data_IF_488437466350
#
_entry.id   IF_488437466350
#
_cell.length_a   1.000
_cell.length_b   1.000
_cell.length_c   1.000
_cell.angle_alpha   90.00
_cell.angle_beta   90.00
_cell.angle_gamma   90.00
#
_symmetry.space_group_name_H-M   'P 1'
#
loop_
_entity.id
_entity.type
_entity.pdbx_description
1 polymer ?
#
# COMPACT_ATOMS: atom_id res chain seq x y z
N UNK A 1 -15.42 0.73 -22.57
CA UNK A 1 -14.90 1.63 -22.08
C UNK A 1 -14.05 0.85 -21.13
N UNK A 2 -14.18 -0.12 -20.47
CA UNK A 2 -13.21 -1.09 -19.73
C UNK A 2 -12.24 -1.89 -20.55
N UNK A 3 -12.49 -2.19 -22.08
CA UNK A 3 -11.63 -3.12 -22.88
C UNK A 3 -10.52 -1.98 -23.29
N UNK A 4 -10.81 -1.47 -23.53
CA UNK A 4 -9.86 0.05 -23.82
C UNK A 4 -8.93 0.71 -22.55
N UNK A 5 -9.76 0.57 -21.08
CA UNK A 5 -8.64 0.64 -19.84
C UNK A 5 -7.54 -0.31 -19.87
N UNK A 6 -8.08 -1.80 -20.26
CA UNK A 6 -7.10 -2.62 -20.02
C UNK A 6 -6.13 -2.57 -20.90
N UNK A 7 -6.90 -2.21 -22.17
CA UNK A 7 -5.49 -1.91 -23.58
C UNK A 7 -4.75 -0.84 -23.30
N UNK A 8 -5.09 0.29 -22.64
CA UNK A 8 -3.96 1.16 -21.89
C UNK A 8 -3.05 0.63 -20.96
N UNK A 9 -3.52 -0.13 -20.25
CA UNK A 9 -2.28 -0.76 -19.01
C UNK A 9 -1.29 -1.08 -20.21
N UNK A 10 -1.46 -2.19 -20.88
CA UNK A 10 -0.93 -3.33 -21.48
C UNK A 10 -0.14 -2.78 -22.77
N UNK A 11 -0.23 -1.90 -23.22
CA UNK A 11 0.07 -1.17 -24.23
C UNK A 11 1.40 -0.02 -23.27
N UNK A 12 1.23 0.27 -22.00
CA UNK A 12 1.63 1.05 -21.43
C UNK A 12 2.80 0.51 -20.98
N UNK A 13 2.98 -0.71 -20.24
CA UNK A 13 3.57 -1.84 -19.58
C UNK A 13 4.29 -2.87 -21.58
N UNK A 14 3.92 -2.56 -22.01
CA UNK A 14 4.78 -3.02 -23.38
C UNK A 14 5.32 -2.04 -23.83
N UNK A 15 5.67 -0.48 -23.85
CA UNK A 15 6.13 0.81 -24.12
C UNK A 15 7.16 0.64 -22.94
N UNK A 16 7.43 -0.09 -21.46
CA UNK A 16 8.41 0.12 -19.97
C UNK A 16 9.16 -0.73 -20.68
N UNK A 17 8.73 -2.23 -21.45
CA UNK A 17 9.90 -3.19 -20.91
C UNK A 17 10.36 -3.05 -22.73
N UNK A 18 10.26 -2.60 -23.66
CA UNK A 18 10.63 -2.79 -24.67
C UNK A 18 10.26 -1.62 -26.05
N UNK A 19 11.18 -1.48 -26.39
CA UNK A 19 11.89 0.08 -26.71
C UNK A 19 10.89 -0.13 -28.34
N UNK A 20 10.68 -0.98 -28.75
CA UNK A 20 9.70 -1.07 -30.23
C UNK A 20 8.58 -0.44 -30.49
N UNK A 21 7.98 -0.52 -28.55
CA UNK A 21 6.74 0.30 -28.66
C UNK A 21 6.87 1.81 -27.73
N UNK A 22 5.66 2.58 -28.67
CA UNK A 22 6.01 3.89 -28.17
C UNK A 22 4.33 4.15 -27.45
N UNK A 23 4.60 5.23 -26.43
CA UNK A 23 3.48 5.31 -25.74
C UNK A 23 2.02 5.71 -25.96
N UNK A 24 1.74 6.29 -27.63
CA UNK A 24 1.26 6.59 -28.00
C UNK A 24 -0.36 6.07 -27.95
N UNK A 25 0.09 4.33 -28.23
CA UNK A 25 -1.18 3.47 -28.38
C UNK A 25 -1.67 3.51 -27.33
N UNK A 26 -1.16 3.76 -25.95
CA UNK A 26 -1.13 3.46 -24.73
C UNK A 26 -2.36 4.72 -24.20
N UNK A 27 -1.59 5.92 -24.94
CA UNK A 27 -2.49 7.61 -24.19
C UNK A 27 -3.74 7.43 -25.08
N UNK A 28 -3.77 6.95 -26.76
CA UNK A 28 -4.98 6.81 -27.09
C UNK A 28 -6.08 5.81 -26.50
N UNK A 29 -5.23 4.66 -25.86
CA UNK A 29 -6.35 3.85 -24.93
C UNK A 29 -6.93 4.50 -24.01
N UNK A 30 -6.15 5.35 -22.99
CA UNK A 30 -6.52 5.85 -22.28
C UNK A 30 -7.55 6.96 -22.12
N UNK A 31 -6.93 7.64 -22.94
CA UNK A 31 -8.45 8.91 -24.01
C UNK A 31 -9.71 8.42 -23.87
N UNK A 32 -9.27 7.68 -25.02
CA UNK A 32 -10.52 6.80 -25.24
C UNK A 32 -11.86 6.32 -23.93
N UNK A 33 -11.21 5.49 -23.31
CA UNK A 33 -11.66 4.64 -22.06
C UNK A 33 -11.91 6.10 -21.18
N UNK A 34 -11.49 7.39 -20.56
CA UNK A 34 -11.84 8.10 -19.97
C UNK A 34 -13.04 8.54 -20.66
N UNK A 35 -13.01 9.17 -21.83
CA UNK A 35 -14.07 9.77 -22.34
C UNK A 35 -15.61 9.17 -22.51
N UNK A 36 -15.41 7.44 -22.75
CA UNK A 36 -16.58 6.76 -22.48
C UNK A 36 -16.77 6.72 -20.89
N UNK A 37 -15.99 6.59 -20.27
CA UNK A 37 -16.31 6.81 -18.49
C UNK A 37 -17.19 7.87 -17.96
N UNK A 38 -16.71 9.17 -18.61
CA UNK A 38 -17.55 10.50 -18.29
C UNK A 38 -18.69 10.47 -19.04
N UNK A 39 -18.90 10.32 -20.10
CA UNK A 39 -19.98 10.07 -20.86
C UNK A 39 -21.17 9.14 -20.52
N UNK A 40 -20.49 7.51 -19.48
CA UNK A 40 -21.37 7.00 -18.89
C UNK A 40 -21.93 7.35 -17.57
N UNK A 41 -21.03 8.28 -17.18
CA UNK A 41 -21.14 9.02 -15.96
C UNK A 41 -22.68 9.60 -16.11
N UNK A 42 -22.54 10.33 -16.92
CA UNK A 42 -24.06 11.75 -17.01
C UNK A 42 -25.20 10.45 -17.30
N UNK A 43 -24.54 9.60 -17.27
CA UNK A 43 -26.03 8.44 -18.05
C UNK A 43 -26.40 7.84 -16.27
N UNK A 44 -28.12 8.23 -15.80
CA UNK A 44 -28.22 7.75 -14.84
C UNK A 44 -28.70 6.48 -14.43
N UNK A 45 -28.83 5.51 -15.90
CA UNK A 45 -29.20 3.92 -15.40
C UNK A 45 -28.17 3.28 -15.87
N UNK A 46 -26.24 3.98 -15.58
CA UNK A 46 -25.18 3.24 -16.07
C UNK A 46 -25.23 2.14 -15.46
N UNK A 47 -24.28 1.19 -15.91
CA UNK A 47 -23.36 -0.13 -15.32
C UNK A 47 -22.23 0.47 -14.07
N UNK A 48 -23.01 0.32 -12.78
CA UNK A 48 -21.68 1.17 -11.93
C UNK A 48 -20.60 0.44 -11.53
N UNK A 49 -21.33 -1.15 -11.87
CA UNK A 49 -19.73 -2.51 -11.76
C UNK A 49 -18.68 -1.87 -12.57
N UNK A 50 -19.32 -1.33 -13.67
CA UNK A 50 -18.19 -1.60 -15.11
C UNK A 50 -17.62 -0.14 -15.30
N UNK A 51 -18.38 1.13 -14.55
CA UNK A 51 -17.57 2.45 -14.25
C UNK A 51 -16.63 2.68 -13.24
N UNK A 52 -16.52 1.67 -12.03
CA UNK A 52 -16.23 1.61 -11.03
C UNK A 52 -15.01 0.54 -11.83
N UNK A 53 -14.73 -0.41 -12.20
CA UNK A 53 -13.56 -1.16 -12.55
C UNK A 53 -12.89 -0.34 -13.12
N UNK A 54 -13.72 0.07 -14.06
CA UNK A 54 -12.82 1.04 -15.13
C UNK A 54 -11.87 1.87 -15.08
N UNK A 55 -12.68 2.59 -14.10
CA UNK A 55 -11.61 4.06 -13.03
C UNK A 55 -10.78 3.43 -12.41
N UNK A 56 -10.45 2.35 -11.46
CA UNK A 56 -9.85 1.27 -10.93
C UNK A 56 -8.65 0.88 -11.92
N UNK A 57 -8.81 0.60 -12.94
CA UNK A 57 -8.11 0.26 -13.86
C UNK A 57 -7.41 1.55 -14.76
N UNK A 58 -7.61 2.45 -14.64
CA UNK A 58 -7.20 3.70 -15.52
C UNK A 58 -6.73 4.42 -14.06
N UNK A 59 -6.74 4.18 -12.75
CA UNK A 59 -5.68 4.37 -11.68
C UNK A 59 -4.72 3.90 -11.99
N UNK A 60 -4.53 2.56 -12.27
CA UNK A 60 -3.25 1.81 -12.55
C UNK A 60 -2.19 2.62 -13.56
N UNK A 61 -3.22 2.17 -14.86
CA UNK A 61 -2.27 3.30 -15.81
C UNK A 61 -1.50 4.77 -15.26
N UNK A 62 -2.31 5.57 -14.65
CA UNK A 62 -2.01 6.55 -14.14
C UNK A 62 -0.19 6.14 -13.17
N UNK A 63 -0.49 5.14 -12.18
CA UNK A 63 0.89 5.24 -11.52
C UNK A 63 1.64 4.26 -11.99
N UNK A 64 1.50 3.92 -13.23
CA UNK A 64 2.55 3.35 -14.95
C UNK A 64 3.21 4.45 -15.26
N UNK A 65 2.54 5.70 -15.51
CA UNK A 65 2.91 7.07 -16.15
C UNK A 65 3.45 8.05 -14.85
N UNK A 66 4.05 7.53 -13.51
CA UNK A 66 4.48 8.38 -13.08
C UNK A 66 4.08 10.02 -12.64
N UNK A 67 2.88 9.99 -13.16
CA UNK A 67 1.91 11.22 -12.51
C UNK A 67 1.29 11.64 -11.62
N UNK A 68 2.32 11.46 -10.49
CA UNK A 68 1.66 11.68 -8.91
C UNK A 68 0.72 12.52 -8.72
N UNK A 69 0.55 13.73 -8.81
CA UNK A 69 -0.25 14.92 -8.60
C UNK A 69 -1.97 15.21 -9.42
N UNK A 70 -1.82 14.17 -10.22
CA UNK A 70 -3.25 13.93 -11.14
C UNK A 70 -3.70 12.55 -10.83
N UNK A 71 -2.83 11.38 -10.02
CA UNK A 71 -3.86 10.30 -9.35
C UNK A 71 -4.72 10.47 -8.09
N UNK A 72 -4.47 11.66 -7.64
CA UNK A 72 -5.05 11.55 -6.54
C UNK A 72 -7.21 12.12 -6.55
N UNK A 73 -6.89 12.90 -7.28
CA UNK A 73 -8.43 12.96 -8.50
C UNK A 73 -9.05 11.71 -8.93
N UNK A 74 -8.58 10.66 -9.35
CA UNK A 74 -9.27 9.77 -10.22
C UNK A 74 -9.12 8.58 -9.20
N UNK A 75 -7.95 8.56 -8.01
CA UNK A 75 -8.41 7.76 -6.46
C UNK A 75 -9.74 8.33 -6.36
N UNK A 76 -9.95 9.49 -6.03
CA UNK A 76 -11.34 9.87 -5.23
C UNK A 76 -12.22 9.60 -6.23
N UNK A 77 -12.45 9.38 -7.30
CA UNK A 77 -13.49 9.42 -8.10
C UNK A 77 -13.63 7.95 -8.43
N UNK A 78 -12.77 6.93 -8.64
CA UNK A 78 -13.20 5.22 -8.37
C UNK A 78 -13.23 4.88 -6.83
N UNK A 79 -12.69 5.81 -5.77
CA UNK A 79 -13.61 5.40 -4.57
C UNK A 79 -14.95 6.01 -4.71
N UNK A 80 -15.63 6.93 -4.77
CA UNK A 80 -16.71 7.55 -5.08
C UNK A 80 -17.44 5.98 -5.37
N UNK A 81 -17.25 5.36 -7.03
CA UNK A 81 -18.09 4.87 -7.43
C UNK A 81 -17.81 2.87 -6.66
N UNK A 82 -16.97 2.63 -5.60
CA UNK A 82 -16.23 1.63 -5.08
C UNK A 82 -17.64 1.75 -3.74
N UNK A 83 -17.84 2.73 -3.06
CA UNK A 83 -18.93 3.35 -2.39
C UNK A 83 -20.33 3.13 -2.50
N UNK A 84 -20.39 3.35 -3.50
CA UNK A 84 -21.63 3.11 -4.73
C UNK A 84 -22.31 1.78 -5.12
N UNK A 85 -21.36 0.96 -5.27
CA UNK A 85 -21.04 -0.49 -5.53
C UNK A 85 -21.81 -1.08 -4.14
N UNK A 86 -21.27 -0.29 -3.11
CA UNK A 86 -21.06 -1.08 -1.40
C UNK A 86 -20.26 -2.24 -1.51
N UNK A 87 -19.00 -1.73 -2.55
CA UNK A 87 -18.18 -2.95 -2.23
C UNK A 87 -17.39 -2.02 -0.69
N UNK A 88 -16.34 -3.29 -0.53
CA UNK A 88 -16.10 -3.00 1.19
C UNK A 88 -14.60 -4.31 1.31
N UNK A 89 -13.97 -4.90 2.66
CA UNK A 89 -12.94 -5.58 2.85
C UNK A 89 -13.69 -7.04 2.87
N UNK A 90 -15.25 -6.75 2.68
CA UNK A 90 -15.68 -8.26 2.79
C UNK A 90 -16.44 -8.61 1.61
N UNK A 91 -15.96 -7.60 1.18
CA UNK A 91 -16.66 -8.21 -0.93
C UNK A 91 -15.40 -9.09 -1.52
N UNK A 92 -16.24 -9.93 -2.67
CA UNK A 92 -15.47 -10.95 -2.90
C UNK A 92 -15.57 -10.87 -4.98
N UNK A 93 -14.69 -11.39 -5.59
CA UNK A 93 -15.04 -11.31 -6.50
C UNK A 93 -13.98 -9.91 -7.32
N UNK A 94 -15.37 -9.42 -7.74
CA UNK A 94 -14.45 -7.48 -8.68
C UNK A 94 -14.49 -7.16 -7.75
N UNK A 95 -15.61 -6.60 -7.07
CA UNK A 95 -15.78 -5.73 -5.74
C UNK A 95 -14.41 -6.12 -4.89
N UNK A 96 -13.75 -7.03 -4.25
CA UNK A 96 -12.80 -7.43 -3.96
C UNK A 96 -11.37 -6.65 -4.33
N UNK A 97 -11.45 -7.02 -5.43
CA UNK A 97 -10.11 -6.77 -6.29
C UNK A 97 -10.13 -5.46 -6.39
N UNK A 98 -11.44 -4.29 -6.83
CA UNK A 98 -11.31 -3.31 -7.18
C UNK A 98 -10.98 -2.36 -5.61
N UNK A 99 -12.11 -3.10 -4.34
CA UNK A 99 -11.66 -1.86 -3.16
C UNK A 99 -10.09 -2.18 -2.84
N UNK A 100 -9.50 -3.53 -2.76
CA UNK A 100 -8.07 -3.63 -2.15
C UNK A 100 -7.24 -2.65 -3.04
N UNK A 101 -7.56 -2.68 -4.64
CA UNK A 101 -6.41 -2.34 -5.95
C UNK A 101 -6.53 -0.46 -5.50
N UNK A 102 -7.89 -0.28 -5.55
CA UNK A 102 -7.93 1.29 -5.11
C UNK A 102 -7.36 1.63 -3.44
N UNK A 103 -7.68 1.15 -2.24
CA UNK A 103 -7.21 1.31 -1.11
C UNK A 103 -5.49 1.43 -1.00
N UNK A 104 -4.90 0.19 -1.70
CA UNK A 104 -3.48 -0.25 -1.80
C UNK A 104 -2.48 1.42 -2.51
N UNK A 105 -3.05 1.69 -3.66
CA UNK A 105 -2.76 2.19 -4.33
C UNK A 105 -3.40 4.30 -3.68
N UNK A 106 -4.07 4.27 -3.29
CA UNK A 106 -4.44 5.58 -2.11
C UNK A 106 -3.15 5.91 -1.22
N UNK A 107 -3.46 4.30 -0.18
CA UNK A 107 -2.27 4.44 0.59
C UNK A 107 -0.73 4.40 0.21
N UNK A 108 -0.21 3.78 -0.48
CA UNK A 108 0.77 4.55 -1.44
C UNK A 108 1.21 5.88 -1.60
N UNK A 109 0.42 6.44 -1.79
CA UNK A 109 0.21 7.73 -2.46
C UNK A 109 0.03 8.54 -0.63
N UNK A 110 -0.61 7.99 0.30
CA UNK A 110 -0.67 9.31 1.72
C UNK A 110 0.55 8.35 2.43
N UNK A 111 1.42 7.58 2.09
CA UNK A 111 2.92 7.13 2.43
C UNK A 111 3.38 8.32 2.28
N UNK A 112 3.63 8.69 1.04
CA UNK A 112 4.85 8.94 -0.08
C UNK A 112 4.33 11.10 0.28
N UNK A 113 3.19 11.24 0.47
CA UNK A 113 3.00 12.70 0.75
C UNK A 113 2.75 13.03 2.31
N UNK A 114 3.13 12.04 2.86
CA UNK A 114 2.24 12.46 4.37
C UNK A 114 0.99 13.00 4.60
N UNK A 115 -0.34 12.13 3.86
CA UNK A 115 -1.91 12.59 3.85
C UNK A 115 -2.29 11.29 4.62
N UNK A 116 -3.71 11.99 5.33
CA UNK A 116 -4.25 10.55 5.92
C UNK A 116 -5.14 10.33 4.67
N UNK A 117 -5.44 8.61 4.83
CA UNK A 117 -6.49 8.34 3.96
C UNK A 117 -7.51 8.70 4.14
N UNK A 118 -8.36 9.02 2.73
CA UNK A 118 -9.84 9.29 2.57
C UNK A 118 -10.81 8.82 3.21
N UNK A 119 -10.38 7.76 3.24
CA UNK A 119 -11.44 6.47 3.66
C UNK A 119 -11.03 6.15 4.84
N UNK A 120 -12.03 6.02 5.94
CA UNK A 120 -11.69 5.63 7.42
C UNK A 120 -11.33 4.17 7.30
N UNK A 121 -10.26 3.55 7.70
CA UNK A 121 -9.90 2.37 7.47
C UNK A 121 -10.72 1.39 8.97
N UNK A 122 -11.23 1.95 9.71
CA UNK A 122 -12.55 1.61 10.63
C UNK A 122 -13.71 1.26 9.78
N UNK A 123 -14.22 1.80 8.86
CA UNK A 123 -15.29 1.87 7.81
C UNK A 123 -15.15 0.64 6.70
N UNK A 124 -13.88 0.36 6.39
CA UNK A 124 -13.41 -0.86 5.48
C UNK A 124 -14.12 -2.20 5.83
N UNK A 125 -14.45 -2.54 6.98
CA UNK A 125 -15.22 -3.92 7.41
C UNK A 125 -13.70 -5.11 7.55
N UNK A 126 -12.85 -4.69 7.64
CA UNK A 126 -11.40 -5.38 8.01
C UNK A 126 -11.55 -6.28 9.05
N UNK A 127 -12.35 -7.77 9.44
CA UNK A 127 -11.73 -8.90 10.57
C UNK A 127 -10.21 -8.51 11.43
N UNK A 128 -9.56 -7.81 12.28
CA UNK A 128 -8.97 -8.16 13.29
C UNK A 128 -8.76 -9.16 13.93
N UNK A 129 -9.15 -10.14 13.71
CA UNK A 129 -9.55 -11.06 15.52
C UNK A 129 -8.71 -12.06 14.28
N UNK A 130 -7.45 -12.19 14.99
CA UNK A 130 -6.27 -12.94 14.75
C UNK A 130 -5.88 -14.12 15.31
N UNK A 131 -7.19 -14.62 15.74
CA UNK A 131 -7.56 -16.52 16.87
C UNK A 131 -8.12 -17.14 15.94
N UNK A 132 -8.90 -16.75 14.53
CA UNK A 132 -9.80 -17.65 13.72
C UNK A 132 -8.81 -18.04 12.46
N UNK A 133 -7.79 -17.62 12.11
CA UNK A 133 -7.31 -17.85 10.64
C UNK A 133 -5.91 -17.86 10.70
N UNK A 134 -5.17 -19.39 11.40
CA UNK A 134 -4.08 -19.37 11.19
C UNK A 134 -3.66 -20.54 10.34
N UNK A 135 -4.58 -20.88 9.36
CA UNK A 135 -4.72 -21.69 8.01
C UNK A 135 -3.57 -21.35 6.64
N UNK A 136 -3.41 -22.35 6.60
CA UNK A 136 -2.49 -21.91 5.25
C UNK A 136 -3.53 -21.98 4.02
N UNK A 137 -3.13 -20.99 3.55
CA UNK A 137 -4.30 -20.47 2.05
C UNK A 137 -5.14 -19.70 2.35
N UNK A 138 -5.13 -18.69 3.47
CA UNK A 138 -5.32 -17.65 4.30
C UNK A 138 -4.54 -16.70 4.14
N UNK A 139 -3.38 -16.37 2.72
CA UNK A 139 -2.54 -15.40 3.18
C UNK A 139 -3.16 -13.71 2.94
N UNK A 140 -4.03 -13.41 1.85
CA UNK A 140 -4.49 -12.80 1.33
C UNK A 140 -5.62 -11.66 2.69
N UNK A 141 -5.55 -12.55 3.56
CA UNK A 141 -6.42 -11.84 5.16
C UNK A 141 -5.60 -10.96 5.37
N UNK A 142 -4.53 -11.88 5.66
CA UNK A 142 -3.29 -11.21 6.74
C UNK A 142 -2.70 -10.39 5.73
N UNK A 143 -2.38 -10.03 4.52
CA UNK A 143 -2.59 -8.63 3.98
C UNK A 143 -3.06 -7.73 3.73
N UNK A 144 -4.58 -8.21 3.93
CA UNK A 144 -5.39 -7.00 4.05
C UNK A 144 -5.53 -6.47 5.47
N UNK A 145 -5.17 -7.30 6.75
CA UNK A 145 -4.75 -6.84 8.25
C UNK A 145 -3.82 -5.66 8.36
N UNK A 146 -2.45 -6.12 7.59
CA UNK A 146 -1.36 -5.68 7.47
C UNK A 146 -1.61 -4.27 6.74
N UNK A 147 -2.54 -4.16 5.84
CA UNK A 147 -2.77 -3.21 4.94
C UNK A 147 -3.80 -1.90 6.00
N UNK A 148 -4.48 -2.44 6.57
CA UNK A 148 -5.23 -1.82 7.37
C UNK A 148 -4.40 -1.40 8.65
N UNK A 149 -3.48 -1.44 9.33
CA UNK A 149 -2.71 -1.51 10.24
C UNK A 149 -2.07 -0.06 9.60
N UNK A 150 -0.74 -0.42 8.49
CA UNK A 150 -0.50 0.57 7.94
C UNK A 150 -1.17 1.83 7.37
N UNK A 151 -2.43 1.72 6.52
CA UNK A 151 -3.46 3.08 6.88
C UNK A 151 -3.51 3.69 8.34
N UNK A 152 -3.78 2.98 9.45
CA UNK A 152 -3.61 3.85 10.67
C UNK A 152 -2.83 4.27 11.27
N UNK A 153 -1.58 3.56 10.52
CA UNK A 153 -0.04 4.32 11.18
C UNK A 153 0.23 5.58 10.36
N UNK A 154 -0.58 5.51 8.92
CA UNK A 154 -0.26 6.84 8.05
C UNK A 154 -0.90 7.67 8.18
N UNK A 155 -2.18 7.49 8.96
CA UNK A 155 -2.98 8.42 9.50
C UNK A 155 -2.46 9.31 11.07
N UNK A 156 -2.01 8.61 12.08
CA UNK A 156 -1.42 8.74 12.93
C UNK A 156 -0.27 9.47 12.76
N UNK A 157 1.17 9.65 11.61
CA UNK A 157 2.01 9.95 11.22
C UNK A 157 1.43 11.58 10.46
N UNK A 158 0.65 11.32 9.98
CA UNK A 158 0.09 12.25 9.01
C UNK A 158 -0.77 13.47 10.13
N UNK A 159 -1.05 13.16 11.19
CA UNK A 159 -1.68 13.38 12.45
C UNK A 159 -0.55 13.98 13.57
N UNK A 160 0.49 14.38 13.35
CA UNK A 160 1.78 14.93 13.97
C UNK A 160 1.28 16.26 14.67
N UNK A 161 1.46 16.92 15.16
CA UNK A 161 0.97 18.09 15.54
C UNK A 161 1.64 19.22 14.93
N UNK A 162 1.76 20.39 14.90
CA UNK A 162 2.78 21.24 14.23
C UNK A 162 2.97 22.02 15.06
N UNK A 163 2.18 22.55 16.04
CA UNK A 163 2.36 23.51 17.27
C UNK A 163 2.10 22.64 18.68
N UNK A 164 3.04 23.51 19.76
CA UNK A 164 2.69 23.32 21.16
C UNK A 164 1.63 23.28 21.70
N UNK A 165 1.02 22.72 22.56
CA UNK A 165 0.02 23.38 23.47
C UNK A 165 0.41 24.64 24.03
N UNK A 166 -0.54 25.34 24.66
CA UNK A 166 -0.22 26.58 25.29
C UNK A 166 -0.27 26.22 26.92
N UNK A 167 -0.67 25.03 27.13
CA UNK A 167 -0.29 24.86 28.62
C UNK A 167 -0.02 23.36 28.96
N UNK A 168 1.35 23.52 29.29
CA UNK A 168 1.88 22.66 29.58
C UNK A 168 1.70 20.91 30.22
N UNK A 169 0.47 21.35 30.98
CA UNK A 169 -0.35 20.27 31.48
C UNK A 169 -1.39 19.56 30.18
N UNK A 170 -1.60 20.46 29.46
CA UNK A 170 -2.23 19.98 28.26
C UNK A 170 -1.30 18.90 27.29
N UNK A 171 0.01 19.91 27.22
CA UNK A 171 1.00 19.37 26.34
C UNK A 171 0.99 17.79 26.45
N UNK A 172 1.23 17.57 27.95
CA UNK A 172 1.65 16.14 29.07
C UNK A 172 0.87 15.15 28.52
N UNK A 173 -0.71 15.34 28.83
CA UNK A 173 -1.76 14.69 28.27
C UNK A 173 -2.02 14.55 26.70
N UNK A 174 -1.71 15.28 25.76
CA UNK A 174 -1.50 15.17 24.47
C UNK A 174 -0.75 14.14 24.38
N UNK A 175 0.91 14.05 24.85
CA UNK A 175 2.16 13.61 24.73
C UNK A 175 1.46 11.88 24.88
N UNK A 176 0.92 11.74 26.76
CA UNK A 176 0.88 10.77 26.43
C UNK A 176 -0.87 9.71 25.61
N UNK A 177 -1.35 10.36 25.26
CA UNK A 177 -2.58 9.92 24.45
C UNK A 177 -1.74 9.65 22.93
N UNK A 178 -0.82 10.19 22.71
CA UNK A 178 -0.27 10.16 21.31
C UNK A 178 1.01 8.85 22.02
N UNK A 179 1.17 8.12 22.56
CA UNK A 179 1.79 7.35 22.68
C UNK A 179 1.20 6.01 22.92
N UNK A 180 -0.11 6.22 23.87
CA UNK A 180 -0.92 5.19 24.21
C UNK A 180 -1.39 4.80 22.71
N UNK A 181 -1.91 5.85 21.96
CA UNK A 181 -2.11 5.33 20.56
C UNK A 181 -1.09 4.53 19.50
N UNK A 182 0.22 5.11 19.40
CA UNK A 182 1.40 4.89 18.91
C UNK A 182 1.93 3.19 19.40
N UNK A 183 1.76 3.32 20.74
CA UNK A 183 1.82 1.97 21.25
C UNK A 183 0.93 0.67 20.98
N UNK A 184 -0.31 1.22 21.11
CA UNK A 184 -1.70 0.33 20.58
C UNK A 184 -1.35 -0.27 18.90
N UNK A 185 -0.88 0.84 18.13
CA UNK A 185 -0.27 0.73 16.86
C UNK A 185 0.63 -0.42 16.33
N UNK A 186 2.36 0.02 17.59
CA UNK A 186 3.30 -1.03 17.33
C UNK A 186 2.40 -2.44 18.14
N UNK A 187 1.69 -2.29 19.05
CA UNK A 187 1.41 -3.68 19.72
C UNK A 187 0.27 -4.89 18.40
N UNK A 188 -0.79 -3.96 17.30
CA UNK A 188 -1.00 -4.60 16.36
C UNK A 188 0.12 -5.25 15.62
N UNK A 189 0.88 -4.19 14.75
CA UNK A 189 2.15 -5.09 14.15
C UNK A 189 2.65 -6.03 14.75
N UNK A 190 3.33 -5.85 15.98
CA UNK A 190 3.83 -7.23 16.35
C UNK A 190 3.01 -8.14 16.52
N UNK A 191 1.69 -8.45 17.05
CA UNK A 191 1.10 -9.46 16.96
C UNK A 191 0.36 -9.53 15.52
N UNK A 192 0.25 -8.94 14.62
CA UNK A 192 0.04 -9.64 13.23
C UNK A 192 1.31 -10.17 12.74
N UNK A 193 2.70 -9.97 13.23
CA UNK A 193 4.17 -11.04 12.97
C UNK A 193 3.90 -12.16 13.47
N UNK A 194 3.42 -11.99 14.53
CA UNK A 194 3.86 -13.18 15.80
C UNK A 194 2.45 -14.02 15.64
N UNK A 195 1.16 -13.91 14.41
CA UNK A 195 0.31 -14.48 14.25
C UNK A 195 -0.25 -15.25 12.86
N UNK A 196 0.76 -14.80 12.17
CA UNK A 196 0.95 -14.92 10.30
C UNK A 196 0.97 -16.29 10.27
N UNK A 197 0.73 -16.78 9.19
CA UNK A 197 0.58 -18.15 8.50
C UNK A 197 2.26 -18.50 8.82
N UNK A 198 2.93 -19.86 8.72
CA UNK A 198 4.43 -20.29 8.15
C UNK A 198 4.35 -20.22 6.85
N UNK A 199 3.59 -20.09 5.89
CA UNK A 199 3.64 -19.73 5.03
C UNK A 199 4.09 -18.65 4.47
N UNK A 200 3.92 -17.27 5.23
CA UNK A 200 4.13 -15.98 5.32
C UNK A 200 5.90 -15.44 6.09
N UNK A 201 6.41 -16.13 6.73
CA UNK A 201 7.71 -16.39 6.94
C UNK A 201 8.72 -16.37 6.06
N UNK A 202 9.73 -16.14 5.84
CA UNK A 202 11.22 -16.09 5.16
C UNK A 202 11.25 -17.78 5.36
N UNK A 203 11.53 -18.23 3.83
CA UNK A 203 12.11 -19.85 3.86
C UNK A 203 13.35 -19.92 4.14
N UNK A 204 13.96 -18.81 3.69
CA UNK A 204 15.78 -19.06 3.74
C UNK A 204 16.15 -16.87 4.01
N UNK A 205 17.07 -17.13 4.20
CA UNK A 205 17.85 -15.46 5.07
C UNK A 205 18.92 -15.61 4.29
N UNK A 206 19.43 -15.21 3.73
CA UNK A 206 21.02 -14.54 3.42
C UNK A 206 21.44 -13.39 3.78
N UNK A 207 22.48 -13.47 4.43
CA UNK A 207 22.90 -12.24 4.96
C UNK A 207 23.75 -11.43 3.69
N UNK A 208 24.08 -9.88 3.89
CA UNK A 208 24.82 -9.61 3.12
C UNK A 208 26.39 -10.38 2.85
N UNK A 209 26.60 -10.65 1.93
CA UNK A 209 28.42 -11.48 2.16
C UNK A 209 27.86 -12.51 1.62
N UNK A 210 26.71 -13.15 2.18
CA UNK A 210 26.30 -14.86 1.35
C UNK A 210 25.53 -14.61 0.45
N UNK A 211 24.88 -13.80 -0.13
CA UNK A 211 24.48 -13.78 -1.14
C UNK A 211 25.43 -13.99 -2.35
N UNK A 212 25.07 -14.42 -3.64
CA UNK A 212 25.52 -15.09 -4.62
C UNK A 212 25.67 -13.14 -5.80
N UNK A 213 24.74 -12.78 -5.34
CA UNK A 213 24.76 -11.77 -6.04
C UNK A 213 26.27 -10.60 -5.51
N UNK A 214 26.27 -10.60 -4.61
CA UNK A 214 27.42 -10.04 -3.58
C UNK A 214 26.69 -8.56 -3.23
N UNK A 215 25.26 -8.91 -2.89
CA UNK A 215 23.91 -7.60 -2.88
C UNK A 215 24.81 -7.10 -1.17
N UNK A 216 24.71 -5.83 -1.02
CA UNK A 216 24.81 -5.06 0.13
C UNK A 216 23.36 -5.51 1.13
N UNK A 217 22.27 -5.86 0.73
CA UNK A 217 20.87 -6.22 1.24
C UNK A 217 21.11 -7.62 0.83
N UNK A 218 19.96 -8.19 2.35
CA UNK A 218 19.72 -9.37 2.34
C UNK A 218 18.96 -10.27 1.56
N UNK A 219 19.26 -11.38 1.16
CA UNK A 219 18.36 -12.31 0.26
C UNK A 219 17.27 -12.78 1.53
N UNK A 220 16.21 -12.53 0.68
CA UNK A 220 15.04 -12.88 1.61
C UNK A 220 14.01 -13.73 0.60
N UNK A 221 13.90 -14.95 1.28
CA UNK A 221 13.38 -15.87 0.25
C UNK A 221 11.62 -16.14 0.57
N UNK A 222 10.90 -15.00 -0.32
CA UNK A 222 9.37 -15.15 0.11
C UNK A 222 8.80 -16.38 -1.28
N UNK A 223 7.50 -16.66 -0.68
CA UNK A 223 7.06 -18.11 -1.88
C UNK A 223 5.94 -17.28 -2.71
N UNK A 224 5.00 -16.89 -1.97
CA UNK A 224 3.68 -16.05 -2.43
C UNK A 224 3.84 -14.46 -2.62
N UNK A 225 3.13 -13.58 -3.85
CA UNK A 225 3.32 -12.58 -4.23
C UNK A 225 2.15 -12.18 -3.37
N UNK A 226 1.79 -12.48 -2.68
CA UNK A 226 0.56 -11.95 -1.61
C UNK A 226 1.79 -11.74 -0.01
N UNK A 227 2.53 -12.47 -0.23
CA UNK A 227 3.46 -12.51 1.06
C UNK A 227 4.44 -11.64 1.15
N UNK A 228 4.94 -11.40 -0.49
CA UNK A 228 5.91 -10.27 -0.61
C UNK A 228 5.34 -8.82 -0.05
N UNK A 229 4.36 -8.92 -0.58
CA UNK A 229 3.72 -7.27 0.18
C UNK A 229 3.60 -7.05 1.17
N UNK A 230 3.15 -8.09 1.66
CA UNK A 230 2.56 -7.99 2.96
C UNK A 230 3.77 -7.76 4.00
N UNK A 231 5.07 -8.37 3.88
CA UNK A 231 5.77 -8.19 4.55
C UNK A 231 6.82 -6.73 4.25
N UNK A 232 6.51 -6.40 2.97
CA UNK A 232 7.00 -5.21 2.53
C UNK A 232 6.20 -4.02 3.64
N UNK A 233 5.11 -4.36 3.41
CA UNK A 233 4.28 -3.21 4.19
C UNK A 233 4.33 -3.51 5.62
N UNK A 234 4.47 -4.54 6.57
CA UNK A 234 4.97 -4.80 7.48
C UNK A 234 6.33 -4.10 8.21
N UNK A 235 6.97 -4.39 7.35
CA UNK A 235 9.00 -3.26 7.51
C UNK A 235 8.69 -2.16 7.70
N UNK A 236 7.46 -1.29 6.26
CA UNK A 236 7.23 -0.32 6.58
C UNK A 236 6.74 0.30 7.63
N UNK A 237 5.21 -0.57 7.48
CA UNK A 237 5.10 -0.02 10.10
C UNK A 237 5.92 0.08 10.52
N UNK A 238 6.76 -0.38 11.20
CA UNK A 238 7.86 -0.66 11.59
C UNK A 238 8.96 0.24 11.97
N UNK A 239 9.62 0.59 10.36
CA UNK A 239 10.09 1.81 9.87
C UNK A 239 9.11 3.16 10.17
N UNK A 240 8.45 3.37 10.19
CA UNK A 240 7.39 4.46 10.02
C UNK A 240 7.39 4.81 11.61
N UNK A 241 6.56 3.65 12.47
CA UNK A 241 6.46 3.38 14.13
C UNK A 241 7.74 4.21 14.92
N UNK A 242 8.90 3.42 14.51
CA UNK A 242 10.52 4.29 14.66
C UNK A 242 10.53 5.50 14.65
N UNK A 243 10.06 6.00 13.10
CA UNK A 243 10.67 7.16 12.83
C UNK A 243 9.75 8.23 13.81
N UNK A 244 8.20 8.21 14.43
CA UNK A 244 7.60 8.82 14.40
C UNK A 244 7.04 8.50 16.20
N UNK A 245 7.99 7.63 16.76
CA UNK A 245 7.76 7.23 18.24
C UNK A 245 7.75 9.04 19.09
N UNK A 246 6.45 9.11 19.77
CA UNK A 246 5.95 10.34 20.47
C UNK A 246 6.95 10.58 22.09
N UNK A 247 7.63 9.81 22.12
CA UNK A 247 8.52 10.04 23.47
C UNK A 247 10.23 9.76 23.20
N UNK A 248 10.74 9.34 22.23
CA UNK A 248 11.81 8.77 21.74
C UNK A 248 12.35 9.56 20.30
N UNK A 249 13.24 10.30 20.06
CA UNK A 249 13.59 11.01 18.96
C UNK A 249 14.17 9.52 18.19
N UNK A 250 13.62 9.73 16.80
CA UNK A 250 14.14 8.82 15.94
C UNK A 250 15.80 8.61 15.45
N UNK A 251 16.83 9.58 16.34
CA UNK A 251 18.27 9.63 16.35
C UNK A 251 18.84 8.48 17.24
N UNK A 252 17.74 8.62 18.29
CA UNK A 252 18.43 7.60 19.53
C UNK A 252 18.25 6.05 18.89
N UNK A 253 19.44 5.77 19.42
CA UNK A 253 20.22 4.40 19.43
C UNK A 253 19.54 3.34 18.99
N UNK A 254 18.23 2.84 19.67
CA UNK A 254 17.58 1.53 19.43
C UNK A 254 16.25 2.52 18.60
N UNK A 255 16.07 3.56 18.29
CA UNK A 255 15.12 3.58 16.91
C UNK A 255 16.15 3.71 15.63
N UNK A 256 17.24 4.11 16.17
CA UNK A 256 18.07 3.83 14.47
C UNK A 256 18.36 2.38 14.06
N UNK A 257 18.16 1.84 15.09
CA UNK A 257 18.71 -0.12 14.93
C UNK A 257 17.82 -0.33 14.61
N UNK A 258 16.26 -0.25 14.58
CA UNK A 258 15.35 -0.66 14.55
C UNK A 258 14.84 0.11 13.37
N UNK A 259 15.10 1.23 12.74
CA UNK A 259 14.71 1.44 11.05
C UNK A 259 15.69 0.82 10.23
N UNK A 260 16.83 0.85 10.70
CA UNK A 260 17.64 -0.08 9.25
C UNK A 260 17.21 -1.10 9.88
N UNK A 261 17.34 -1.70 11.12
CA UNK A 261 17.15 -3.47 10.47
C UNK A 261 15.72 -3.67 9.59
N UNK A 262 14.90 -3.09 9.78
CA UNK A 262 13.52 -3.00 9.01
C UNK A 262 13.55 -2.31 7.28
N UNK A 263 14.41 -1.59 7.38
CA UNK A 263 15.05 -0.57 5.56
C UNK A 263 15.92 -1.86 4.97
N UNK A 264 17.08 -2.52 5.74
CA UNK A 264 17.46 -3.60 5.23
C UNK A 264 16.88 -4.70 4.77
N UNK A 265 15.59 -5.40 5.28
CA UNK A 265 14.79 -6.06 5.28
C UNK A 265 13.79 -5.43 3.85
N UNK A 266 13.03 -4.30 3.89
CA UNK A 266 12.65 -3.55 2.15
C UNK A 266 13.60 -3.71 1.14
N UNK A 267 14.92 -3.17 1.19
CA UNK A 267 15.67 -2.91 0.35
C UNK A 267 15.91 -4.81 -0.22
N UNK A 268 16.14 -5.57 0.81
CA UNK A 268 16.35 -7.00 0.69
C UNK A 268 15.36 -7.85 -0.13
N UNK A 269 14.16 -7.37 0.08
CA UNK A 269 13.20 -7.82 -0.47
C UNK A 269 13.09 -7.22 -1.80
N UNK A 270 12.73 -6.34 -1.87
CA UNK A 270 12.82 -5.16 -3.70
C UNK A 270 14.26 -5.47 -4.47
N UNK A 271 15.19 -5.87 -3.34
CA UNK A 271 16.26 -6.20 -4.43
C UNK A 271 16.72 -7.70 -5.63
N UNK A 272 15.84 -8.97 -4.71
CA UNK A 272 15.47 -9.69 -4.74
C UNK A 272 14.40 -10.41 -5.25
N UNK A 273 13.69 -9.85 -5.49
CA UNK A 273 12.01 -10.08 -6.12
C UNK A 273 12.21 -10.43 -7.31
N UNK A 274 12.89 -11.46 -7.98
CA UNK A 274 12.64 -11.77 -10.04
C UNK A 274 11.34 -12.02 -10.31
N UNK A 275 10.29 -11.48 -9.44
CA UNK A 275 8.79 -11.78 -10.09
C UNK A 275 8.51 -10.41 -10.85
N UNK A 276 8.47 -10.65 -12.05
CA UNK A 276 8.02 -9.75 -13.43
C UNK A 276 7.16 -9.05 -12.93
N UNK A 277 6.10 -9.61 -12.50
CA UNK A 277 4.59 -9.22 -11.87
C UNK A 277 4.37 -8.26 -10.68
N UNK A 278 5.85 -8.48 -10.28
CA UNK A 278 5.62 -7.39 -9.01
C UNK A 278 6.79 -6.37 -9.15
N UNK A 279 6.97 -6.07 -10.57
CA UNK A 279 7.68 -4.69 -10.60
C UNK A 279 6.67 -3.62 -10.76
N UNK A 280 5.53 -3.89 -10.44
CA UNK A 280 4.69 -2.23 -10.55
C UNK A 280 4.87 -2.08 -8.72
N UNK A 281 5.29 -2.67 -7.50
CA UNK A 281 5.80 -2.42 -6.54
C UNK A 281 6.78 -2.36 -6.95
N UNK A 282 8.16 -2.55 -7.91
CA UNK A 282 9.87 -2.15 -7.69
C UNK A 282 9.33 -0.22 -8.05
N UNK A 283 8.24 0.09 -9.02
CA UNK A 283 8.45 1.65 -8.72
C UNK A 283 8.25 2.28 -7.91
N UNK A 284 7.36 1.33 -6.65
CA UNK A 284 6.73 1.57 -5.56
C UNK A 284 8.01 1.38 -4.72
N UNK A 285 8.61 0.52 -4.59
CA UNK A 285 10.09 0.17 -3.80
C UNK A 285 10.57 1.09 -3.31
N UNK A 286 10.97 1.98 -5.11
CA UNK A 286 11.60 3.43 -4.98
C UNK A 286 10.77 4.73 -4.14
N UNK A 287 9.38 4.43 -4.10
CA UNK A 287 8.73 5.15 -3.30
C UNK A 287 8.88 5.14 -1.74
N UNK A 288 8.99 3.46 -1.31
CA UNK A 288 8.99 3.17 -0.13
C UNK A 288 11.04 3.29 0.22
N UNK A 289 11.66 2.91 0.12
CA UNK A 289 12.43 3.40 0.27
C UNK A 289 13.54 4.94 0.30
N UNK A 290 12.41 5.95 -0.34
CA UNK A 290 12.32 7.15 0.06
C UNK A 290 11.71 7.79 1.30
N UNK A 291 10.93 6.80 2.35
CA UNK A 291 9.99 7.40 3.29
C UNK A 291 11.04 7.02 4.46
#
# INVERSE_FOLDING_TARGET
MLLNAFLACGARHLSLVNPKYTEDKALHYYNTATRYLLDSLQNPNRDTVICATTAVILNVYEIMCEKALQRMNHIAGARALIKECGWNARSTGIGSACFWLNVGMELLSCLHFNWQVAWDPDDWGVDMDFSRETESGREEIWTYRIVYIVAKIANFRASIPRFQESSPRNEQIRLQNRYNEWKRLKDWADAWNENIPRTMHPMAYLYPGQTISGSAFPEVWLIKRTTIVARLFYHTAMCLLAQINPIMSPDVEEMRELQHRHSQQICGITAHVKDRYVLIPQQQGKLLTRI
#
